data_IF_189864448276
#
_entry.id   IF_189864448276
#
_cell.length_a   1.000
_cell.length_b   1.000
_cell.length_c   1.000
_cell.angle_alpha   90.00
_cell.angle_beta   90.00
_cell.angle_gamma   90.00
#
_symmetry.space_group_name_H-M   'P 1'
#
loop_
_entity.id
_entity.type
_entity.pdbx_description
1 polymer ?
#
# COMPACT_ATOMS: atom_id res chain seq x y z
N UNK A 1 -46.75 -14.30 -2.94
CA UNK A 1 -46.34 -15.61 -1.53
C UNK A 1 -46.71 -16.79 -1.56
N UNK A 2 -46.50 -17.73 -1.99
CA UNK A 2 -46.88 -18.99 -1.95
C UNK A 2 -46.97 -19.47 -0.17
N UNK A 3 -47.72 -20.29 0.01
CA UNK A 3 -47.95 -20.93 1.35
C UNK A 3 -46.92 -21.73 1.58
N UNK A 4 -46.52 -21.68 2.90
CA UNK A 4 -45.12 -22.89 3.09
C UNK A 4 -45.31 -24.35 2.52
N UNK A 5 -46.63 -24.78 2.59
CA UNK A 5 -46.99 -26.37 1.96
C UNK A 5 -47.14 -26.21 0.63
N UNK A 6 -47.14 -25.55 -0.60
CA UNK A 6 -47.43 -25.21 -1.40
C UNK A 6 -45.27 -24.83 -2.02
N UNK A 7 -44.84 -24.13 -1.71
CA UNK A 7 -43.32 -24.17 -1.75
C UNK A 7 -42.78 -25.47 -1.19
N UNK A 8 -43.09 -26.42 -0.60
CA UNK A 8 -42.57 -27.49 -0.13
C UNK A 8 -42.88 -28.89 -1.56
N UNK A 9 -44.17 -28.75 -1.51
CA UNK A 9 -44.71 -29.58 -2.66
C UNK A 9 -44.09 -29.35 -3.86
N UNK A 10 -43.48 -28.04 -4.66
CA UNK A 10 -43.27 -27.46 -5.50
C UNK A 10 -42.03 -27.80 -5.50
N UNK A 11 -40.92 -28.19 -4.50
CA UNK A 11 -39.84 -28.45 -4.39
C UNK A 11 -39.45 -29.73 -4.05
N UNK A 12 -40.65 -30.80 -3.76
CA UNK A 12 -40.84 -31.77 -4.20
C UNK A 12 -40.77 -32.48 -5.93
N UNK A 13 -41.22 -31.52 -6.18
CA UNK A 13 -41.38 -32.05 -7.60
C UNK A 13 -40.26 -31.79 -8.30
N UNK A 14 -39.16 -30.65 -7.83
CA UNK A 14 -38.08 -30.24 -8.48
C UNK A 14 -36.96 -30.87 -8.30
N UNK A 15 -36.82 -31.58 -6.98
CA UNK A 15 -35.72 -32.23 -6.22
C UNK A 15 -35.71 -33.92 -5.80
N UNK A 16 -35.06 -34.25 -6.17
CA UNK A 16 -34.42 -35.83 -5.92
C UNK A 16 -34.90 -36.25 -4.19
N UNK A 17 -35.77 -36.95 -4.31
CA UNK A 17 -36.18 -37.24 -2.81
C UNK A 17 -34.82 -36.66 -1.68
N UNK A 18 -33.65 -37.09 -1.59
CA UNK A 18 -32.07 -36.91 -0.70
C UNK A 18 -32.31 -35.55 -0.75
N UNK A 19 -31.82 -34.90 -2.10
CA UNK A 19 -32.28 -33.24 -2.29
C UNK A 19 -33.18 -32.78 -1.25
N UNK A 20 -34.58 -32.96 -1.66
CA UNK A 20 -35.23 -32.42 -0.80
C UNK A 20 -35.68 -32.82 1.10
N UNK A 21 -35.13 -33.98 1.13
CA UNK A 21 -35.28 -34.53 2.75
C UNK A 21 -34.22 -33.47 3.05
N UNK A 22 -33.23 -32.67 2.22
CA UNK A 22 -31.58 -31.95 3.05
C UNK A 22 -32.11 -30.68 3.15
N UNK A 23 -32.83 -30.33 2.17
CA UNK A 23 -33.72 -28.88 2.60
C UNK A 23 -34.86 -28.61 3.60
N UNK A 24 -35.69 -30.34 3.55
CA UNK A 24 -36.31 -29.94 4.86
C UNK A 24 -35.88 -30.00 6.33
N UNK A 25 -34.56 -30.58 6.46
CA UNK A 25 -33.17 -30.68 7.38
C UNK A 25 -33.39 -28.92 7.39
N UNK A 26 -32.85 -28.45 6.55
CA UNK A 26 -32.30 -26.90 6.92
C UNK A 26 -33.31 -26.08 7.30
N UNK A 27 -34.53 -26.83 7.44
CA UNK A 27 -35.53 -25.77 8.47
C UNK A 27 -34.91 -24.05 7.99
N UNK A 28 -35.55 -23.95 6.45
CA UNK A 28 -35.60 -22.82 5.92
C UNK A 28 -36.79 -21.75 6.55
N UNK A 29 -36.92 -20.36 5.92
CA UNK A 29 -37.57 -19.57 6.10
C UNK A 29 -39.13 -19.68 5.21
N UNK A 30 -39.80 -18.87 5.21
CA UNK A 30 -41.25 -19.03 4.29
C UNK A 30 -40.71 -18.17 3.41
N UNK A 31 -40.11 -17.15 3.37
CA UNK A 31 -39.07 -16.44 2.16
C UNK A 31 -37.83 -17.07 1.98
N UNK A 32 -37.39 -17.70 1.85
CA UNK A 32 -36.25 -18.55 1.61
C UNK A 32 -36.73 -20.05 0.92
N UNK A 33 -37.80 -20.32 1.11
CA UNK A 33 -38.70 -21.45 0.63
C UNK A 33 -38.98 -21.10 -0.87
N UNK A 34 -40.08 -19.65 -0.51
CA UNK A 34 -40.02 -19.20 -1.74
C UNK A 34 -39.76 -18.52 -2.83
N UNK A 35 -38.58 -18.57 -2.36
CA UNK A 35 -37.22 -17.99 -2.92
C UNK A 35 -36.73 -19.07 -4.04
N UNK A 36 -36.56 -20.41 -3.31
CA UNK A 36 -35.48 -21.70 -3.70
C UNK A 36 -36.76 -22.35 -4.33
N UNK A 37 -37.95 -22.09 -4.48
CA UNK A 37 -38.96 -23.00 -5.04
C UNK A 37 -39.05 -22.60 -6.65
N UNK A 38 -38.98 -20.91 -6.53
CA UNK A 38 -39.15 -20.36 -8.47
C UNK A 38 -38.46 -21.02 -9.07
N UNK A 39 -37.27 -21.55 -9.24
CA UNK A 39 -36.82 -22.07 -10.04
C UNK A 39 -36.01 -23.38 -9.94
N UNK A 40 -35.64 -24.54 -10.75
CA UNK A 40 -35.08 -26.02 -10.33
C UNK A 40 -33.85 -25.81 -10.04
N UNK A 41 -33.18 -25.15 -10.95
CA UNK A 41 -31.41 -25.00 -10.55
C UNK A 41 -30.95 -24.13 -9.26
N UNK A 42 -32.45 -23.25 -8.92
CA UNK A 42 -31.94 -22.64 -7.42
C UNK A 42 -32.13 -23.91 -6.14
N UNK A 43 -33.32 -24.63 -6.59
CA UNK A 43 -33.41 -25.59 -5.54
C UNK A 43 -32.52 -26.57 -5.35
N UNK A 44 -31.83 -26.94 -6.66
CA UNK A 44 -30.62 -27.88 -6.59
C UNK A 44 -29.52 -27.28 -5.60
N UNK A 45 -28.84 -26.36 -5.99
CA UNK A 45 -28.11 -25.21 -5.75
C UNK A 45 -28.01 -24.93 -3.85
N UNK A 46 -29.32 -25.05 -3.44
CA UNK A 46 -29.91 -24.31 -1.91
C UNK A 46 -30.16 -26.14 -0.89
N UNK A 47 -30.03 -26.59 -1.90
CA UNK A 47 -30.20 -28.12 -1.56
C UNK A 47 -28.39 -28.86 -1.45
N UNK A 48 -28.05 -28.49 -1.61
CA UNK A 48 -26.22 -28.32 -1.73
C UNK A 48 -25.32 -27.55 -0.74
N UNK A 49 -25.66 -26.53 -1.05
CA UNK A 49 -25.29 -25.08 -0.03
C UNK A 49 -24.65 -25.54 1.36
N UNK A 50 -23.82 -25.51 1.80
CA UNK A 50 -22.87 -25.82 3.47
C UNK A 50 -23.51 -24.72 3.56
N UNK A 51 -23.90 -23.09 3.84
CA UNK A 51 -24.38 -22.12 4.34
C UNK A 51 -25.22 -22.70 5.67
N UNK A 52 -25.41 -21.68 6.36
CA UNK A 52 -26.56 -21.94 7.85
C UNK A 52 -27.93 -21.30 7.14
N UNK A 53 -28.74 -21.59 7.38
CA UNK A 53 -30.05 -21.14 7.20
C UNK A 53 -30.29 -19.91 7.29
N UNK A 54 -29.59 -18.98 8.60
CA UNK A 54 -29.58 -17.51 9.04
C UNK A 54 -28.90 -17.37 7.56
N UNK A 55 -27.77 -17.74 6.97
CA UNK A 55 -26.66 -16.87 5.93
C UNK A 55 -27.97 -16.78 4.76
N UNK A 56 -28.38 -17.72 4.50
CA UNK A 56 -29.10 -17.94 3.07
C UNK A 56 -30.42 -17.22 3.61
N UNK A 57 -31.03 -16.81 4.33
CA UNK A 57 -32.02 -16.00 4.46
C UNK A 57 -31.58 -14.35 4.47
N UNK A 58 -30.03 -13.91 4.86
CA UNK A 58 -29.44 -13.06 4.81
C UNK A 58 -29.08 -12.05 3.27
N UNK A 59 -28.85 -13.43 2.42
CA UNK A 59 -28.76 -13.23 1.23
C UNK A 59 -29.44 -12.83 0.74
N UNK A 60 -30.42 -13.77 0.63
CA UNK A 60 -31.97 -13.63 0.25
C UNK A 60 -32.51 -12.59 0.69
N UNK A 61 -32.60 -11.62 1.67
CA UNK A 61 -32.85 -10.48 2.04
C UNK A 61 -32.02 -9.00 1.19
N UNK A 62 -30.69 -9.64 1.35
CA UNK A 62 -29.79 -8.25 0.71
C UNK A 62 -30.18 -8.05 -1.42
N UNK A 63 -30.76 -9.74 -1.74
CA UNK A 63 -31.16 -10.03 -3.13
C UNK A 63 -32.65 -8.98 -3.07
N UNK A 64 -33.05 -8.89 -1.96
CA UNK A 64 -34.93 -8.03 -2.25
C UNK A 64 -34.69 -6.98 -2.20
N UNK A 65 -33.47 -6.18 -1.10
CA UNK A 65 -33.04 -5.03 -0.88
C UNK A 65 -32.27 -4.44 -2.37
N UNK A 66 -32.26 -5.41 -3.26
CA UNK A 66 -31.02 -5.01 -4.68
C UNK A 66 -29.89 -4.82 -3.80
N UNK A 67 -29.36 -5.20 -3.41
CA UNK A 67 -27.47 -4.98 -2.82
C UNK A 67 -27.15 -5.91 -3.57
N UNK A 68 -27.29 -7.11 -4.04
CA UNK A 68 -27.14 -8.11 -4.68
C UNK A 68 -28.34 -8.51 -5.80
N UNK A 69 -27.95 -9.49 -6.73
CA UNK A 69 -29.15 -10.16 -7.83
C UNK A 69 -28.82 -11.64 -7.44
N UNK A 70 -30.28 -12.07 -8.23
CA UNK A 70 -30.04 -13.48 -8.06
C UNK A 70 -28.96 -14.39 -8.54
N UNK A 71 -28.46 -14.03 -9.52
CA UNK A 71 -27.17 -14.27 -9.66
C UNK A 71 -26.08 -14.40 -9.04
N UNK A 72 -25.75 -13.41 -8.29
CA UNK A 72 -25.13 -13.24 -7.35
C UNK A 72 -25.10 -14.34 -6.14
N UNK A 73 -26.29 -14.45 -5.69
CA UNK A 73 -27.29 -15.44 -4.55
C UNK A 73 -26.83 -16.98 -5.02
N UNK A 74 -26.77 -17.17 -6.31
CA UNK A 74 -26.79 -18.02 -7.15
C UNK A 74 -25.25 -19.12 -7.13
N UNK A 75 -24.49 -17.87 -7.43
CA UNK A 75 -23.21 -18.09 -7.31
C UNK A 75 -22.15 -18.17 -5.38
N UNK A 76 -22.96 -17.73 -4.95
CA UNK A 76 -22.40 -17.69 -3.68
C UNK A 76 -22.50 -18.57 -2.78
N UNK A 77 -24.18 -18.79 -2.95
CA UNK A 77 -24.38 -20.38 -2.52
C UNK A 77 -23.99 -21.58 -3.12
N UNK A 78 -23.68 -21.66 -4.39
CA UNK A 78 -22.92 -22.85 -5.31
C UNK A 78 -21.45 -22.74 -5.23
N UNK A 79 -20.29 -21.92 -4.61
CA UNK A 79 -19.40 -21.73 -4.42
C UNK A 79 -18.91 -22.60 -2.94
N UNK A 80 -20.35 -22.71 -2.09
CA UNK A 80 -20.25 -23.08 -1.06
C UNK A 80 -20.40 -24.73 -0.71
N UNK A 81 -20.44 -25.19 -1.68
CA UNK A 81 -20.93 -26.72 -1.77
C UNK A 81 -19.51 -27.81 -1.17
N UNK A 82 -18.43 -27.24 -1.37
CA UNK A 82 -17.14 -27.43 -0.71
C UNK A 82 -16.43 -27.30 0.78
N UNK A 83 -17.09 -25.64 1.23
CA UNK A 83 -16.44 -24.84 2.47
C UNK A 83 -17.87 -23.92 2.62
N UNK A 84 -17.82 -23.36 3.55
CA UNK A 84 -18.74 -22.43 4.34
C UNK A 84 -17.25 -21.11 4.57
N UNK A 85 -16.80 -21.11 4.83
CA UNK A 85 -15.57 -20.67 5.65
C UNK A 85 -16.29 -19.04 5.25
N UNK A 86 -15.85 -18.67 4.93
CA UNK A 86 -16.47 -17.26 4.37
C UNK A 86 -17.86 -16.69 5.09
N UNK A 87 -18.44 -17.57 5.62
CA UNK A 87 -19.78 -17.29 6.61
C UNK A 87 -19.65 -16.54 7.12
N UNK A 88 -18.88 -16.68 8.35
CA UNK A 88 -18.16 -15.29 9.47
C UNK A 88 -18.09 -13.93 8.61
N UNK A 89 -17.88 -13.55 7.69
CA UNK A 89 -17.46 -12.68 6.82
C UNK A 89 -18.72 -11.99 5.98
N UNK A 90 -19.90 -12.61 5.97
CA UNK A 90 -21.24 -12.07 5.23
C UNK A 90 -21.26 -10.88 5.85
N UNK A 91 -20.91 -9.86 7.18
CA UNK A 91 -21.51 -9.14 7.59
C UNK A 91 -20.30 -7.55 6.38
N UNK A 92 -19.59 -8.24 6.92
CA UNK A 92 -17.93 -7.46 5.78
C UNK A 92 -18.69 -7.30 4.51
N UNK A 93 -18.77 -8.63 3.72
CA UNK A 93 -19.14 -8.31 2.93
C UNK A 93 -20.06 -7.75 2.25
N UNK A 94 -21.30 -7.84 2.51
CA UNK A 94 -22.19 -6.58 2.58
C UNK A 94 -22.29 -5.30 2.51
N UNK A 95 -21.58 -5.23 3.90
CA UNK A 95 -20.79 -3.94 4.12
C UNK A 95 -20.35 -2.86 3.08
N UNK A 96 -19.16 -4.23 2.41
CA UNK A 96 -18.37 -3.18 1.58
C UNK A 96 -19.17 -3.00 -0.01
N UNK A 97 -20.38 -3.27 -0.18
CA UNK A 97 -20.83 -3.34 -1.43
C UNK A 97 -21.86 -1.66 -1.51
N UNK A 98 -22.00 -1.57 0.03
CA UNK A 98 -22.78 -0.32 -0.18
C UNK A 98 -21.59 1.04 0.38
N UNK A 99 -20.41 0.55 0.53
CA UNK A 99 -19.54 1.75 1.09
C UNK A 99 -18.09 1.58 0.09
N UNK A 100 -17.58 0.84 0.05
CA UNK A 100 -16.23 0.58 -0.24
C UNK A 100 -15.91 0.06 -1.79
N UNK A 101 -16.65 -0.94 -2.39
CA UNK A 101 -16.06 -1.92 -3.24
C UNK A 101 -17.43 -2.26 -4.66
N UNK A 102 -17.41 -1.98 -5.59
CA UNK A 102 -18.33 -2.06 -6.72
C UNK A 102 -18.72 -3.78 -6.19
N UNK A 103 -19.95 -3.80 -6.47
CA UNK A 103 -20.68 -5.14 -6.47
C UNK A 103 -20.18 -6.35 -6.79
N UNK A 104 -19.75 -6.42 -7.98
CA UNK A 104 -19.37 -7.46 -8.91
C UNK A 104 -17.92 -8.32 -8.23
N UNK A 105 -16.86 -6.85 -7.52
CA UNK A 105 -15.84 -6.91 -7.27
C UNK A 105 -15.94 -7.75 -6.13
N UNK A 106 -17.09 -7.44 -4.69
CA UNK A 106 -17.25 -8.02 -3.47
C UNK A 106 -17.70 -9.29 -3.68
N UNK A 107 -18.53 -9.58 -4.49
CA UNK A 107 -19.12 -10.99 -4.48
C UNK A 107 -18.29 -12.15 -4.83
N UNK A 108 -17.37 -11.29 -5.94
CA UNK A 108 -16.16 -12.50 -6.56
C UNK A 108 -14.72 -12.62 -5.09
N UNK A 109 -14.76 -11.83 -4.81
CA UNK A 109 -14.29 -11.28 -3.19
C UNK A 109 -14.25 -12.58 -1.98
N UNK A 110 -15.81 -12.74 -2.07
CA UNK A 110 -16.88 -13.35 -0.92
C UNK A 110 -16.52 -15.08 -1.15
N UNK A 111 -16.58 -15.07 -2.58
CA UNK A 111 -16.45 -16.18 -3.11
C UNK A 111 -14.98 -17.00 -3.35
N UNK A 112 -14.45 -15.90 -3.35
CA UNK A 112 -13.02 -16.34 -3.54
C UNK A 112 -12.47 -16.81 -1.92
N UNK A 113 -13.18 -16.24 -0.97
CA UNK A 113 -12.16 -16.57 0.55
C UNK A 113 -12.18 -18.42 0.83
N UNK A 114 -13.70 -18.97 0.06
CA UNK A 114 -13.97 -20.53 0.04
C UNK A 114 -13.13 -21.01 0.01
N UNK A 115 -12.05 -20.68 -1.73
CA UNK A 115 -10.66 -21.18 -2.46
C UNK A 115 -9.86 -20.91 -1.73
N UNK A 116 -9.19 -19.99 -0.72
CA UNK A 116 -7.93 -19.51 -0.58
C UNK A 116 -8.37 -19.42 1.05
N UNK A 117 -6.69 -19.21 1.75
CA UNK A 117 -6.51 -19.18 2.87
C UNK A 117 -6.51 -18.08 3.70
N UNK A 118 -7.25 -16.69 3.19
CA UNK A 118 -7.48 -15.43 3.11
C UNK A 118 -8.70 -15.04 3.88
N UNK A 119 -8.90 -13.82 4.71
CA UNK A 119 -9.92 -13.79 4.89
C UNK A 119 -11.10 -12.81 4.07
N UNK A 120 -12.04 -12.16 3.81
CA UNK A 120 -12.37 -11.23 2.94
C UNK A 120 -12.02 -9.94 3.36
N UNK A 121 -11.48 -9.73 4.39
CA UNK A 121 -10.75 -8.40 4.54
C UNK A 121 -9.53 -8.23 4.14
N UNK A 122 -8.96 -9.36 3.96
CA UNK A 122 -7.55 -9.67 3.49
C UNK A 122 -7.49 -8.99 2.04
N UNK A 123 -8.46 -9.99 1.65
CA UNK A 123 -8.63 -10.47 -0.14
C UNK A 123 -9.32 -9.02 -0.31
N UNK A 124 -9.80 -8.57 0.39
CA UNK A 124 -10.48 -6.67 -0.49
C UNK A 124 -9.45 -5.17 0.37
N UNK A 125 -8.66 -6.01 1.07
CA UNK A 125 -7.29 -4.94 0.90
C UNK A 125 -6.17 -4.91 0.12
N UNK A 126 -6.26 -6.33 -0.58
CA UNK A 126 -5.36 -6.60 -1.74
C UNK A 126 -5.70 -5.91 -3.44
N UNK A 127 -7.00 -5.75 -3.25
CA UNK A 127 -7.67 -4.85 -4.30
C UNK A 127 -7.41 -3.73 -4.31
N UNK A 128 -7.62 -3.18 -3.30
CA UNK A 128 -7.61 -1.84 -2.63
C UNK A 128 -6.23 -1.29 -2.58
N UNK A 129 -5.29 -2.04 -2.87
CA UNK A 129 -3.93 -1.78 -3.23
C UNK A 129 -3.84 -1.18 -4.33
N UNK A 130 -4.54 -1.85 -5.70
CA UNK A 130 -4.56 -1.54 -6.99
C UNK A 130 -3.60 -2.50 -7.30
N UNK A 131 -2.58 -3.42 -6.06
CA UNK A 131 -1.81 -4.96 -6.94
C UNK A 131 -2.70 -5.87 -7.91
N UNK A 132 -4.02 -5.92 -7.25
CA UNK A 132 -5.06 -7.22 -7.54
C UNK A 132 -5.77 -6.98 -8.25
N UNK A 133 -7.10 -7.86 -8.90
CA UNK A 133 -8.14 -7.83 -9.05
C UNK A 133 -8.94 -8.68 -8.89
N UNK A 134 -9.84 -8.83 -8.17
CA UNK A 134 -10.73 -9.96 -8.23
C UNK A 134 -11.83 -10.87 -9.47
N UNK A 135 -11.00 -11.74 -9.64
CA UNK A 135 -11.90 -12.58 -10.71
C UNK A 135 -13.09 -13.69 -10.23
N UNK A 136 -13.85 -14.51 -11.13
CA UNK A 136 -14.46 -15.57 -10.79
C UNK A 136 -14.09 -16.24 -9.50
N UNK A 137 -13.10 -17.04 -9.58
CA UNK A 137 -12.07 -18.06 -8.75
C UNK A 137 -11.17 -17.65 -7.95
N UNK A 138 -10.74 -16.13 -7.31
CA UNK A 138 -9.57 -15.58 -6.76
C UNK A 138 -9.19 -14.88 -7.17
N UNK A 139 -7.87 -14.25 -6.51
CA UNK A 139 -7.37 -13.15 -6.90
C UNK A 139 -6.13 -12.44 -8.15
N UNK A 140 -6.34 -12.25 -9.27
CA UNK A 140 -5.15 -11.73 -9.96
C UNK A 140 -4.63 -10.33 -10.40
N UNK A 141 -3.31 -10.64 -10.56
CA UNK A 141 -2.50 -9.45 -10.34
C UNK A 141 -2.89 -8.71 -11.56
N UNK A 142 -2.63 -7.56 -11.02
CA UNK A 142 -2.44 -6.04 -12.42
C UNK A 142 -1.68 -6.29 -13.50
N UNK A 143 -2.55 -6.30 -14.79
CA UNK A 143 -1.03 -7.04 -15.38
C UNK A 143 -0.13 -5.69 -16.29
N UNK A 144 -0.10 -4.81 -15.61
CA UNK A 144 1.22 -3.99 -15.62
C UNK A 144 2.04 -4.52 -14.56
N UNK A 145 1.93 -4.82 -12.99
CA UNK A 145 2.84 -5.13 -12.16
C UNK A 145 2.98 -7.11 -12.39
N UNK A 146 2.24 -7.62 -13.10
CA UNK A 146 2.59 -8.95 -13.72
C UNK A 146 3.78 -8.84 -14.60
N UNK A 147 3.82 -7.74 -15.56
CA UNK A 147 5.13 -7.57 -16.17
C UNK A 147 6.00 -7.15 -15.89
N UNK A 148 6.24 -6.21 -14.71
CA UNK A 148 6.96 -6.07 -13.88
C UNK A 148 7.87 -7.17 -13.05
N UNK A 149 6.61 -7.56 -12.36
CA UNK A 149 7.60 -9.02 -11.65
C UNK A 149 7.99 -10.17 -12.15
N UNK A 150 7.42 -10.49 -13.36
CA UNK A 150 8.06 -11.27 -14.23
C UNK A 150 9.32 -10.99 -15.45
N UNK A 151 9.48 -9.77 -15.04
CA UNK A 151 10.54 -8.66 -15.76
C UNK A 151 11.73 -8.88 -14.44
N UNK A 152 10.90 -9.01 -13.58
CA UNK A 152 12.55 -9.36 -12.11
C UNK A 152 12.44 -10.86 -12.16
N UNK A 153 12.18 -11.19 -12.68
CA UNK A 153 12.41 -12.93 -13.15
C UNK A 153 11.54 -13.44 -11.72
N UNK A 154 10.68 -13.26 -11.48
CA UNK A 154 9.43 -14.06 -10.69
C UNK A 154 8.71 -15.14 -10.89
N UNK A 155 8.33 -15.50 -10.74
CA UNK A 155 7.79 -17.14 -11.09
C UNK A 155 6.29 -16.64 -10.85
N UNK A 156 5.61 -16.56 -11.92
CA UNK A 156 4.16 -16.18 -11.51
C UNK A 156 3.20 -17.30 -12.40
N UNK A 157 2.24 -18.01 -12.13
CA UNK A 157 1.33 -18.67 -12.50
C UNK A 157 -0.01 -17.94 -13.15
N UNK A 158 -0.04 -18.65 -14.73
CA UNK A 158 -1.05 -18.46 -15.28
C UNK A 158 -2.53 -19.31 -15.21
N UNK A 159 -3.34 -18.42 -15.47
CA UNK A 159 -4.97 -18.85 -15.22
C UNK A 159 -5.59 -18.61 -16.39
N UNK A 160 -5.72 -19.68 -17.46
CA UNK A 160 -7.11 -18.82 -18.81
C UNK A 160 -8.13 -19.71 -18.10
N UNK A 161 -9.36 -18.64 -17.93
CA UNK A 161 -10.81 -19.10 -18.29
C UNK A 161 -11.46 -20.55 -17.03
N UNK A 162 -10.53 -19.69 -15.97
CA UNK A 162 -10.88 -20.74 -14.67
C UNK A 162 -10.54 -22.22 -15.29
N UNK A 163 -9.64 -22.67 -16.05
CA UNK A 163 -9.24 -24.02 -16.06
C UNK A 163 -7.23 -23.88 -15.85
N UNK A 164 -6.80 -24.91 -15.68
CA UNK A 164 -5.68 -25.21 -15.21
C UNK A 164 -4.34 -24.30 -14.89
N UNK A 165 -3.72 -24.41 -13.90
CA UNK A 165 -2.77 -23.39 -13.89
C UNK A 165 -1.33 -24.05 -14.39
N UNK A 166 -1.08 -23.51 -15.68
CA UNK A 166 0.14 -23.13 -16.04
C UNK A 166 1.44 -22.52 -15.96
N UNK A 167 2.91 -22.87 -16.54
CA UNK A 167 3.28 -21.81 -16.55
C UNK A 167 3.50 -21.42 -18.36
N UNK A 168 3.78 -19.98 -18.25
CA UNK A 168 3.64 -19.37 -19.17
C UNK A 168 5.37 -18.87 -19.72
N UNK A 169 5.72 -19.06 -21.08
CA UNK A 169 7.20 -18.39 -21.44
C UNK A 169 7.09 -17.17 -21.94
N UNK A 170 6.22 -16.07 -22.20
CA UNK A 170 6.07 -15.06 -22.69
C UNK A 170 4.76 -14.35 -21.94
N UNK A 171 5.12 -13.59 -21.08
CA UNK A 171 4.08 -12.88 -20.46
C UNK A 171 3.38 -11.89 -21.05
N UNK A 172 3.82 -11.42 -22.43
CA UNK A 172 2.78 -10.58 -22.98
C UNK A 172 2.05 -11.56 -24.10
N UNK A 173 2.60 -12.30 -24.34
CA UNK A 173 1.72 -13.19 -25.33
C UNK A 173 0.36 -13.73 -24.53
N UNK A 174 0.66 -14.53 -22.76
CA UNK A 174 -0.33 -15.10 -22.08
C UNK A 174 -1.01 -14.25 -21.98
N UNK A 175 -0.84 -13.04 -21.35
CA UNK A 175 -1.94 -11.50 -21.33
C UNK A 175 -2.42 -11.29 -22.20
N UNK A 176 -2.30 -11.79 -23.79
CA UNK A 176 -3.12 -11.17 -25.01
C UNK A 176 -3.54 -12.44 -25.67
N UNK A 177 -3.68 -13.39 -24.89
CA UNK A 177 -4.44 -15.00 -24.78
C UNK A 177 -5.56 -14.54 -24.19
N UNK A 178 -5.68 -13.82 -23.21
CA UNK A 178 -6.61 -13.86 -22.46
C UNK A 178 -6.13 -14.39 -21.05
N UNK A 179 -4.70 -14.79 -20.38
CA UNK A 179 -4.41 -15.65 -19.42
C UNK A 179 -4.49 -14.38 -18.42
N UNK A 180 -4.57 -15.19 -16.93
CA UNK A 180 -4.80 -14.26 -15.64
C UNK A 180 -3.68 -14.66 -14.42
N UNK A 181 -3.09 -13.19 -13.74
CA UNK A 181 -1.57 -14.06 -13.65
C UNK A 181 -1.86 -14.06 -11.98
N UNK A 182 -1.22 -14.98 -11.75
CA UNK A 182 -1.31 -15.43 -10.24
C UNK A 182 0.02 -15.33 -9.51
N UNK A 183 0.32 -14.77 -8.01
CA UNK A 183 0.82 -14.96 -7.41
C UNK A 183 0.64 -14.97 -5.57
N UNK A 184 1.38 -15.78 -5.23
CA UNK A 184 0.70 -16.26 -3.77
C UNK A 184 1.39 -15.80 -2.66
N UNK A 185 2.71 -14.84 -2.60
CA UNK A 185 2.94 -13.35 -1.51
C UNK A 185 2.27 -12.55 -2.48
N UNK A 186 0.91 -12.21 -1.91
CA UNK A 186 0.07 -10.99 -2.41
C UNK A 186 0.44 -9.85 -1.78
N UNK A 187 1.36 -10.07 -0.50
CA UNK A 187 2.03 -8.71 0.29
C UNK A 187 3.19 -8.23 -0.28
N UNK A 188 4.05 -9.23 -0.64
CA UNK A 188 5.28 -9.02 -1.73
C UNK A 188 4.40 -8.17 -2.91
N UNK A 189 3.49 -8.64 -3.76
CA UNK A 189 3.07 -7.88 -4.63
C UNK A 189 2.52 -6.31 -4.81
N UNK A 190 1.54 -6.46 -3.22
CA UNK A 190 1.23 -5.21 -3.11
C UNK A 190 2.27 -3.81 -2.69
N UNK A 191 3.58 -4.48 -1.80
CA UNK A 191 4.84 -3.91 -1.90
C UNK A 191 5.44 -3.60 -2.89
N UNK A 192 5.83 -4.04 -4.19
CA UNK A 192 6.02 -3.92 -5.20
C UNK A 192 5.19 -2.93 -6.01
N UNK A 193 4.05 -3.16 -6.00
CA UNK A 193 2.83 -2.05 -6.42
C UNK A 193 3.34 -1.24 -6.40
N UNK A 194 3.67 -0.41 -4.81
CA UNK A 194 3.72 0.48 -4.43
C UNK A 194 5.04 1.56 -4.86
N UNK A 195 6.17 0.76 -4.96
CA UNK A 195 7.46 1.03 -5.30
C UNK A 195 7.65 1.40 -6.64
N UNK A 196 6.67 0.50 -7.54
CA UNK A 196 6.49 0.66 -8.76
C UNK A 196 6.41 2.31 -9.26
N UNK A 197 5.30 3.01 -8.41
CA UNK A 197 4.64 4.28 -8.79
C UNK A 197 5.89 5.48 -8.32
N UNK A 198 6.68 4.66 -8.02
CA UNK A 198 8.19 5.72 -7.86
C UNK A 198 9.45 6.05 -9.06
N UNK A 199 9.26 7.56 -9.38
CA UNK A 199 9.89 7.91 -10.75
C UNK A 199 11.27 7.29 -10.83
N UNK A 200 11.93 6.66 -9.65
CA UNK A 200 13.11 5.80 -10.17
C UNK A 200 13.17 4.38 -10.29
N UNK A 201 12.08 3.79 -9.79
CA UNK A 201 11.82 2.57 -10.31
C UNK A 201 12.47 1.75 -11.31
N UNK A 202 12.55 2.18 -12.50
CA UNK A 202 13.49 1.48 -13.54
C UNK A 202 15.14 1.12 -12.70
N UNK A 203 15.52 2.90 -12.50
CA UNK A 203 16.98 2.47 -11.77
C UNK A 203 16.91 1.56 -10.56
N UNK A 204 16.02 1.43 -9.55
CA UNK A 204 15.84 0.55 -8.43
C UNK A 204 15.68 -0.94 -9.19
N UNK A 205 14.44 -1.01 -10.09
CA UNK A 205 14.27 -2.34 -10.53
C UNK A 205 15.78 -3.04 -11.46
N UNK A 206 16.71 -2.74 -11.91
CA UNK A 206 18.03 -3.13 -11.97
C UNK A 206 19.00 -2.91 -11.18
N UNK A 207 18.82 -2.23 -10.17
CA UNK A 207 19.46 -2.53 -9.29
C UNK A 207 19.05 -3.88 -7.89
N UNK A 208 18.24 -4.07 -8.26
CA UNK A 208 17.69 -5.01 -7.89
C UNK A 208 17.96 -6.21 -7.92
N UNK A 209 17.73 -6.63 -9.68
CA UNK A 209 18.01 -7.77 -10.19
C UNK A 209 19.54 -7.74 -9.99
N UNK A 210 20.55 -6.49 -10.16
CA UNK A 210 21.53 -7.14 -9.90
C UNK A 210 22.87 -7.34 -8.28
N UNK A 211 21.24 -6.84 -7.60
CA UNK A 211 22.05 -7.20 -5.99
C UNK A 211 21.28 -8.54 -5.59
N UNK A 212 19.80 -8.67 -6.23
CA UNK A 212 19.60 -10.30 -5.50
C UNK A 212 19.66 -11.38 -6.69
N UNK A 213 19.87 -10.94 -8.07
CA UNK A 213 20.23 -11.92 -9.27
C UNK A 213 19.23 -13.24 -8.83
N UNK A 214 20.18 -14.49 -8.52
CA UNK A 214 18.97 -15.79 -8.65
C UNK A 214 18.19 -15.59 -7.05
N UNK A 215 18.03 -15.35 -6.57
CA UNK A 215 17.81 -15.02 -4.93
C UNK A 215 16.74 -13.98 -4.86
N UNK A 216 16.31 -13.66 -5.84
CA UNK A 216 14.86 -12.83 -6.23
C UNK A 216 13.93 -14.18 -5.85
N UNK A 217 13.96 -15.30 -5.91
CA UNK A 217 12.63 -16.06 -5.48
C UNK A 217 12.64 -15.67 -3.64
N UNK A 218 13.64 -15.40 -2.78
CA UNK A 218 13.61 -14.77 -1.20
C UNK A 218 13.45 -13.49 -1.00
N UNK A 219 12.93 -13.00 -2.10
CA UNK A 219 12.49 -11.71 -1.60
C UNK A 219 10.99 -11.76 -0.96
N UNK A 220 11.14 -10.89 -0.09
CA UNK A 220 10.27 -10.36 0.74
C UNK A 220 9.86 -8.78 1.06
N UNK A 221 8.36 -8.75 1.33
CA UNK A 221 7.79 -7.14 1.94
C UNK A 221 9.12 -6.43 2.45
N UNK A 222 9.95 -7.08 3.70
CA UNK A 222 11.02 -6.41 4.55
C UNK A 222 12.42 -6.41 3.51
N UNK A 223 12.59 -7.23 3.18
CA UNK A 223 13.77 -7.42 2.19
C UNK A 223 13.45 -6.21 0.73
N UNK A 224 12.31 -6.04 0.37
CA UNK A 224 12.62 -5.00 -0.79
C UNK A 224 12.57 -4.13 -0.24
N UNK A 225 11.65 -3.63 1.11
CA UNK A 225 12.05 -2.52 1.55
C UNK A 225 13.44 -1.58 2.17
N UNK A 226 14.10 -2.93 2.90
CA UNK A 226 15.67 -2.45 2.92
C UNK A 226 16.40 -2.21 1.61
N UNK A 227 16.77 -3.38 0.26
CA UNK A 227 16.89 -2.62 -0.73
C UNK A 227 16.50 -1.51 -0.95
N UNK A 228 14.86 -1.11 -1.34
CA UNK A 228 15.18 0.43 -1.29
C UNK A 228 15.44 1.15 -0.46
N UNK A 229 15.72 1.57 0.71
CA UNK A 229 16.34 2.19 1.41
C UNK A 229 17.97 2.23 1.20
N UNK A 230 18.44 0.93 0.49
CA UNK A 230 19.70 1.20 0.42
C UNK A 230 20.12 1.68 -0.98
N UNK A 231 19.04 1.61 -1.87
CA UNK A 231 19.24 2.48 -2.99
C UNK A 231 19.42 3.79 -3.54
N UNK A 232 18.71 4.04 -2.28
CA UNK A 232 18.18 5.75 -2.02
C UNK A 232 19.82 6.45 -1.14
N UNK A 233 20.11 5.59 -0.33
CA UNK A 233 20.77 6.06 0.16
C UNK A 233 22.18 6.29 -1.03
N UNK A 234 22.92 5.02 -1.61
CA UNK A 234 23.80 5.14 -2.33
C UNK A 234 23.73 6.35 -3.79
N UNK A 235 22.41 6.65 -4.38
CA UNK A 235 21.51 7.74 -5.12
C UNK A 235 21.99 8.74 -4.08
N UNK A 236 21.40 9.14 -2.78
CA UNK A 236 21.64 9.86 -2.03
C UNK A 236 23.37 11.02 -1.86
N UNK A 237 24.17 9.76 -1.51
CA UNK A 237 25.60 9.25 -1.19
C UNK A 237 26.36 10.15 -2.52
N UNK A 238 26.08 9.47 -3.65
CA UNK A 238 26.86 10.15 -5.00
C UNK A 238 25.86 11.64 -5.27
N UNK A 239 24.72 11.76 -5.24
CA UNK A 239 24.72 13.47 -4.83
C UNK A 239 25.32 14.21 -4.29
N UNK A 240 25.01 14.09 -3.26
CA UNK A 240 26.04 14.75 -1.66
C UNK A 240 27.83 14.87 -2.10
N UNK A 241 28.36 13.64 -2.85
CA UNK A 241 29.47 13.54 -2.98
C UNK A 241 29.74 15.02 -4.39
N UNK A 242 28.70 15.04 -5.27
CA UNK A 242 28.46 15.57 -6.10
C UNK A 242 28.52 17.23 -5.94
N UNK A 243 27.86 17.47 -5.41
CA UNK A 243 27.20 18.73 -4.31
C UNK A 243 28.28 18.95 -3.38
N UNK A 244 29.17 18.59 -2.70
CA UNK A 244 30.14 18.76 -1.72
C UNK A 244 31.56 19.43 -2.58
N UNK A 245 31.82 18.56 -3.67
CA UNK A 245 32.79 18.82 -4.47
C UNK A 245 32.38 20.11 -5.36
N UNK A 246 31.47 20.47 -5.67
CA UNK A 246 30.85 21.96 -5.90
C UNK A 246 31.52 22.74 -5.62
N UNK A 247 30.46 22.91 -4.27
CA UNK A 247 30.63 23.79 -3.47
C UNK A 247 32.22 24.32 -3.04
N UNK A 248 32.87 22.96 -2.73
CA UNK A 248 34.60 23.23 -2.87
C UNK A 248 35.03 24.09 -3.71
N UNK A 249 34.79 23.46 -4.91
CA UNK A 249 35.56 24.23 -6.19
C UNK A 249 35.25 25.31 -6.34
N UNK A 250 33.79 26.04 -6.00
CA UNK A 250 33.43 26.86 -5.78
C UNK A 250 34.05 28.15 -4.65
N UNK A 251 34.48 27.59 -3.15
CA UNK A 251 35.38 27.96 -2.64
C UNK A 251 36.96 28.34 -2.87
N UNK A 252 37.12 27.26 -3.65
CA UNK A 252 38.91 27.61 -4.05
C UNK A 252 38.79 28.42 -5.19
N UNK A 253 37.71 28.53 -6.10
CA UNK A 253 38.09 30.09 -7.11
C UNK A 253 37.44 31.08 -6.50
N UNK A 254 36.68 31.51 -5.28
CA UNK A 254 36.31 32.69 -4.41
C UNK A 254 38.00 32.34 -3.76
N UNK A 255 38.74 31.98 -3.08
CA UNK A 255 39.49 32.44 -2.33
C UNK A 255 40.57 32.88 -3.36
N UNK A 256 41.05 32.41 -4.69
CA UNK A 256 41.72 32.21 -6.03
C UNK A 256 42.11 33.93 -6.33
N UNK A 257 40.37 34.34 -6.14
CA UNK A 257 40.22 35.79 -6.20
C UNK A 257 40.45 36.78 -5.15
N UNK A 258 40.64 36.21 -4.52
CA UNK A 258 41.22 37.14 -2.86
C UNK A 258 42.94 37.38 -2.77
N UNK A 259 43.19 37.97 -1.80
CA UNK A 259 44.98 37.97 -1.52
C UNK A 259 45.37 37.15 -1.45
N UNK A 260 46.40 36.80 -1.67
CA UNK A 260 47.29 35.41 -1.33
C UNK A 260 47.66 35.38 0.40
N UNK A 261 47.32 36.43 1.22
CA UNK A 261 47.46 36.49 2.41
C UNK A 261 46.23 35.31 2.98
N UNK A 262 45.36 35.55 2.53
CA UNK A 262 43.66 34.85 2.96
C UNK A 262 44.26 33.17 2.30
N UNK A 263 44.94 33.07 1.60
CA UNK A 263 44.90 31.59 1.07
C UNK A 263 45.57 30.94 1.89
N UNK A 264 47.13 31.42 2.60
CA UNK A 264 47.83 31.32 3.86
C UNK A 264 47.01 30.55 5.10
N UNK A 265 46.22 31.43 5.38
CA UNK A 265 45.45 31.42 6.39
C UNK A 265 44.01 30.54 6.18
N UNK A 266 43.50 30.02 5.18
CA UNK A 266 42.86 29.06 5.06
C UNK A 266 43.33 28.10 4.55
N UNK A 267 44.89 27.92 4.81
CA UNK A 267 44.99 26.45 4.41
C UNK A 267 44.53 25.48 5.22
N UNK A 268 44.45 25.37 5.89
CA UNK A 268 43.80 24.62 7.04
C UNK A 268 42.34 23.89 6.53
N UNK A 269 41.17 24.85 6.25
CA UNK A 269 40.25 24.82 6.28
C UNK A 269 39.99 24.14 4.47
N UNK A 270 40.83 24.77 3.40
CA UNK A 270 41.30 24.18 1.96
C UNK A 270 41.19 22.24 2.49
N UNK A 271 42.33 22.31 3.28
CA UNK A 271 42.75 20.68 3.29
C UNK A 271 41.68 19.40 3.68
N UNK A 272 41.09 20.35 4.91
CA UNK A 272 39.66 19.39 5.49
C UNK A 272 38.60 19.67 4.30
N UNK A 273 38.78 20.71 3.83
CA UNK A 273 37.39 20.70 3.29
C UNK A 273 37.27 19.57 1.49
N UNK A 274 39.00 19.21 1.40
CA UNK A 274 39.16 18.53 0.03
C UNK A 274 39.25 17.18 0.95
N UNK A 275 39.70 16.75 1.73
CA UNK A 275 39.48 15.91 2.51
C UNK A 275 37.91 15.36 2.98
N UNK A 276 36.88 16.33 3.52
CA UNK A 276 35.53 15.78 3.27
C UNK A 276 34.82 15.35 1.68
N UNK A 277 35.47 15.82 1.29
CA UNK A 277 34.91 16.04 -0.48
C UNK A 277 35.43 14.28 -0.68
N UNK A 278 36.80 14.12 -0.34
CA UNK A 278 36.93 12.77 -1.04
C UNK A 278 36.64 11.65 -0.02
N UNK A 279 36.31 12.15 1.14
CA UNK A 279 35.64 10.69 1.83
C UNK A 279 34.14 10.93 0.81
N UNK A 280 33.43 12.06 1.17
CA UNK A 280 31.88 11.67 0.38
C UNK A 280 31.87 10.81 -0.88
N UNK A 281 33.18 10.89 -1.79
CA UNK A 281 33.37 10.18 -3.34
C UNK A 281 33.89 8.82 -2.71
N UNK A 282 34.56 8.13 -1.98
CA UNK A 282 35.06 6.98 -1.30
C UNK A 282 34.33 5.65 -0.50
N UNK A 283 33.76 6.72 0.73
CA UNK A 283 33.00 6.12 1.84
C UNK A 283 31.18 5.78 1.22
N UNK A 284 31.22 5.27 2.17
CA UNK A 284 29.44 5.02 2.61
C UNK A 284 29.92 5.27 3.78
N UNK A 285 28.32 6.29 4.45
CA UNK A 285 27.84 6.58 5.34
C UNK A 285 26.69 5.56 6.42
N UNK A 286 26.51 5.81 7.76
CA UNK A 286 25.55 5.26 7.95
C UNK A 286 24.14 6.19 8.03
N UNK A 287 24.15 7.04 7.32
CA UNK A 287 22.56 7.79 7.28
C UNK A 287 21.38 7.35 6.28
N UNK A 288 20.40 7.85 6.63
CA UNK A 288 19.05 7.66 6.55
C UNK A 288 18.61 8.21 5.12
N UNK A 289 17.96 7.86 4.07
CA UNK A 289 17.67 8.54 3.18
C UNK A 289 17.10 9.98 3.65
N UNK A 290 16.10 9.94 5.07
CA UNK A 290 15.93 11.32 5.49
C UNK A 290 17.12 12.34 5.31
N UNK A 291 18.27 11.75 6.14
CA UNK A 291 19.15 12.63 6.93
C UNK A 291 20.19 13.24 5.43
N UNK A 292 20.55 12.56 4.62
CA UNK A 292 20.92 12.49 3.13
C UNK A 292 19.95 13.74 2.44
N UNK A 293 18.60 14.13 2.90
CA UNK A 293 17.94 14.34 1.63
C UNK A 293 18.24 15.62 2.38
N UNK A 294 18.35 16.15 3.95
CA UNK A 294 18.09 17.30 4.65
C UNK A 294 19.65 17.55 4.28
N UNK A 295 20.64 17.22 4.48
CA UNK A 295 22.28 17.57 3.55
C UNK A 295 22.12 17.96 2.01
N UNK A 296 21.23 17.28 1.21
CA UNK A 296 21.10 18.07 -0.37
C UNK A 296 20.51 19.25 0.02
N UNK A 297 19.24 19.09 0.89
CA UNK A 297 18.30 20.55 0.63
C UNK A 297 19.28 21.87 1.28
N UNK A 298 20.46 21.38 1.65
CA UNK A 298 21.43 22.58 2.84
C UNK A 298 22.22 23.37 1.65
N UNK A 299 22.17 24.56 1.85
CA UNK A 299 23.01 25.97 0.54
C UNK A 299 24.39 25.54 0.70
N UNK A 300 25.18 25.48 1.51
CA UNK A 300 26.42 25.17 1.70
C UNK A 300 26.77 24.09 2.82
N UNK A 301 26.13 22.76 2.54
CA UNK A 301 26.59 21.74 3.11
C UNK A 301 27.98 21.12 3.74
N UNK A 302 28.92 21.75 2.65
CA UNK A 302 30.52 21.13 3.07
C UNK A 302 30.81 22.11 3.59
N UNK A 303 30.85 23.47 3.94
CA UNK A 303 30.64 24.63 5.16
C UNK A 303 30.37 23.89 6.15
N UNK A 304 28.74 23.85 6.46
CA UNK A 304 28.03 22.72 7.81
C UNK A 304 28.87 21.79 8.48
N UNK A 305 29.45 20.94 7.65
CA UNK A 305 30.14 19.85 7.65
C UNK A 305 31.28 20.09 8.43
N UNK A 306 31.91 21.04 7.92
CA UNK A 306 33.41 21.70 8.64
C UNK A 306 33.18 22.08 9.80
N UNK A 307 32.10 22.86 9.53
CA UNK A 307 32.16 24.08 10.92
C UNK A 307 32.17 22.69 12.36
N UNK A 308 30.99 21.61 12.18
CA UNK A 308 31.18 20.81 12.70
C UNK A 308 32.09 19.73 13.22
N UNK A 309 32.80 19.81 11.70
CA UNK A 309 34.17 18.97 12.08
C UNK A 309 34.93 19.89 13.17
N UNK A 310 35.34 21.21 13.06
CA UNK A 310 36.08 21.87 13.10
C UNK A 310 36.05 21.82 14.95
N UNK A 311 35.14 22.01 15.23
CA UNK A 311 34.05 21.48 16.87
C UNK A 311 35.06 20.13 17.15
N UNK A 312 35.10 19.30 16.84
CA UNK A 312 35.48 18.35 17.22
C UNK A 312 36.83 18.13 17.76
N UNK A 313 37.32 18.68 18.86
CA UNK A 313 38.56 18.50 20.01
C UNK A 313 39.02 17.47 19.86
N UNK A 314 39.08 16.42 19.58
CA UNK A 314 40.00 15.76 19.69
C UNK A 314 40.86 14.52 19.35
N UNK A 315 39.97 14.40 17.86
CA UNK A 315 40.17 13.52 16.78
C UNK A 315 39.79 14.09 15.38
N UNK A 316 41.28 14.04 14.10
CA UNK A 316 41.10 14.15 13.14
C UNK A 316 40.96 13.09 11.73
N UNK A 317 40.24 12.26 11.79
CA UNK A 317 40.76 10.87 10.81
C UNK A 317 38.96 10.36 10.42
N UNK A 318 39.29 9.33 9.09
CA UNK A 318 38.19 9.15 8.91
C UNK A 318 37.00 8.70 9.73
N UNK A 319 36.47 8.55 10.71
CA UNK A 319 35.34 8.19 11.38
C UNK A 319 35.21 9.44 12.13
N UNK A 320 35.47 10.58 12.16
CA UNK A 320 35.15 11.80 12.77
C UNK A 320 34.23 12.42 11.55
N UNK A 321 34.76 12.14 10.37
CA UNK A 321 34.16 12.99 9.23
C UNK A 321 32.66 12.65 8.75
N UNK A 322 32.66 11.01 9.33
CA UNK A 322 31.20 10.17 9.35
C UNK A 322 30.22 11.00 10.27
N UNK A 323 31.24 10.90 11.74
CA UNK A 323 30.46 11.77 12.83
C UNK A 323 30.17 13.00 12.73
N UNK A 324 30.55 13.78 12.08
CA UNK A 324 30.41 15.46 11.78
C UNK A 324 29.70 15.51 10.80
N UNK A 325 29.15 14.35 9.39
CA UNK A 325 27.98 14.52 8.31
C UNK A 325 26.81 14.60 9.23
N UNK A 326 27.20 13.52 9.93
CA UNK A 326 25.52 12.35 10.80
C UNK A 326 24.96 13.42 11.47
N UNK A 327 26.13 14.17 12.83
CA UNK A 327 26.15 15.38 13.46
C UNK A 327 25.45 16.65 12.97
N UNK A 328 25.84 16.95 11.48
CA UNK A 328 25.26 17.78 10.89
C UNK A 328 24.08 17.72 10.80
N UNK A 329 23.61 16.36 9.61
CA UNK A 329 22.53 16.22 9.46
C UNK A 329 21.40 16.43 10.35
N UNK A 330 21.61 15.33 11.60
CA UNK A 330 20.75 15.64 13.13
C UNK A 330 20.57 17.26 13.25
N UNK A 331 21.48 18.29 13.71
CA UNK A 331 21.15 19.12 13.80
C UNK A 331 20.38 20.05 12.77
N UNK A 332 20.70 20.07 12.11
CA UNK A 332 19.76 20.59 10.80
C UNK A 332 18.37 19.86 10.73
N UNK A 333 17.97 18.92 10.32
CA UNK A 333 17.03 18.17 10.24
C UNK A 333 16.40 18.69 11.78
N UNK A 334 16.96 18.73 12.94
CA UNK A 334 16.00 18.96 14.15
C UNK A 334 15.67 20.62 14.58
N UNK A 335 16.51 21.47 13.97
CA UNK A 335 16.33 22.87 13.44
C UNK A 335 15.07 23.01 12.54
N UNK A 336 15.26 22.27 11.36
CA UNK A 336 13.83 22.39 10.32
C UNK A 336 12.22 22.22 11.25
N UNK A 337 12.65 21.02 12.34
CA UNK A 337 11.27 20.33 12.97
C UNK A 337 11.37 21.53 14.01
N UNK A 338 11.76 22.29 14.45
CA UNK A 338 11.65 23.02 15.62
C UNK A 338 10.96 24.56 15.29
N UNK A 339 11.63 24.70 13.58
CA UNK A 339 11.10 25.89 12.50
C UNK A 339 9.48 25.38 12.36
N UNK A 340 9.42 24.43 11.93
CA UNK A 340 7.99 23.96 11.53
C UNK A 340 6.60 23.89 12.71
N UNK A 341 7.48 23.52 13.78
CA UNK A 341 6.87 23.36 15.00
C UNK A 341 6.31 25.17 15.24
N UNK A 342 7.34 25.94 15.35
CA UNK A 342 6.80 27.44 15.33
C UNK A 342 5.96 28.04 14.89
N UNK A 343 6.36 27.82 13.41
CA UNK A 343 5.18 27.99 12.21
C UNK A 343 3.95 27.45 12.47
N UNK A 344 3.52 26.21 12.92
CA UNK A 344 2.48 25.87 13.11
C UNK A 344 1.56 26.59 14.45
N UNK A 345 2.27 26.22 15.45
CA UNK A 345 1.84 27.17 16.71
C UNK A 345 1.73 28.59 16.20
N UNK A 346 2.40 29.48 15.62
CA UNK A 346 1.46 30.89 14.55
C UNK A 346 0.46 31.20 14.16
N UNK A 347 0.42 29.45 13.32
CA UNK A 347 -1.37 29.56 11.94
C UNK A 347 -1.95 29.14 13.15
N UNK A 348 -1.67 28.31 14.23
CA UNK A 348 -2.86 28.46 15.81
C UNK A 348 -3.00 29.29 16.23
N UNK A 349 -1.96 30.30 16.80
CA UNK A 349 -2.57 31.29 17.59
C UNK A 349 -3.08 32.40 16.41
N UNK A 350 -2.73 32.66 15.31
CA UNK A 350 -3.74 33.59 14.27
C UNK A 350 -5.23 32.85 13.61
N UNK A 351 -5.56 31.30 13.65
CA UNK A 351 -6.41 31.08 13.49
C UNK A 351 -7.67 31.02 14.79
N UNK A 352 -6.50 31.18 16.22
CA UNK A 352 -7.85 31.15 17.35
C UNK A 352 -7.90 32.90 17.61
N UNK A 353 -7.05 34.01 17.58
CA UNK A 353 -7.21 35.02 17.32
C UNK A 353 -8.02 35.73 16.60
N UNK A 354 -8.50 34.87 15.10
CA UNK A 354 -9.92 35.48 14.46
C UNK A 354 -10.94 34.99 15.49
N UNK A 355 -10.71 33.77 15.46
CA UNK A 355 -12.14 33.13 16.36
C UNK A 355 -12.48 34.16 18.02
N UNK A 356 -11.60 34.72 18.13
CA UNK A 356 -11.95 35.90 18.93
C UNK A 356 -12.51 37.19 18.74
N UNK A 357 -11.99 37.55 17.78
CA UNK A 357 -12.07 39.07 17.32
C UNK A 357 -14.16 39.13 16.50
N UNK A 358 -14.21 37.56 16.24
CA UNK A 358 -15.90 37.42 15.93
C UNK A 358 -16.95 36.63 16.43
N UNK A 359 -16.46 37.64 17.73
CA UNK A 359 -17.29 37.29 19.16
C UNK A 359 -18.56 38.53 18.88
N UNK A 360 -19.77 38.70 18.92
CA UNK A 360 -20.05 39.96 19.20
C UNK A 360 -20.28 40.71 20.19
N UNK A 361 -19.89 41.47 20.53
CA UNK A 361 -19.70 42.50 21.36
C UNK A 361 -20.77 42.66 22.42
N UNK A 362 -20.45 42.75 23.69
CA UNK A 362 -21.16 42.79 24.93
C UNK A 362 -22.53 43.76 24.84
N UNK A 363 -23.90 43.57 24.88
CA UNK A 363 -24.59 45.00 24.67
C UNK A 363 -24.54 45.56 25.73
N UNK A 364 -24.19 47.07 25.76
CA UNK A 364 -24.37 48.29 26.37
C UNK A 364 -26.21 48.05 27.14
N UNK A 365 -25.98 48.22 27.96
CA UNK A 365 -27.26 48.80 29.22
C UNK A 365 -28.24 49.57 28.13
N UNK A 366 -29.72 49.47 28.47
CA UNK A 366 -30.53 50.71 28.27
C UNK A 366 -30.58 51.90 29.05
N UNK A 367 -30.83 53.15 28.58
CA UNK A 367 -31.05 53.93 29.57
C UNK A 367 -31.88 53.82 30.00
N UNK A 368 -32.48 53.80 31.52
CA UNK A 368 -33.74 53.81 31.65
C UNK A 368 -34.31 55.23 31.73
N UNK A 369 -35.42 55.57 31.32
CA UNK A 369 -36.09 56.87 30.76
C UNK A 369 -36.95 56.64 32.17
N UNK A 370 -37.11 56.93 33.55
CA UNK A 370 -38.17 57.01 33.95
C UNK A 370 -38.55 58.30 33.76
N UNK A 371 -39.83 58.69 34.31
CA UNK A 371 -40.88 59.94 34.22
C UNK A 371 -40.46 60.84 35.56
#
# INVERSE_FOLDING_TARGET
>A
MNSRDDNLKQLSNLLDPYMFAKVLEMNYSDRTLDFISSYAPTAVVFASTRYSPRTVDELIHACDTRLIDNFDVMQIAHSSVNSNRNERDLGAFLESIDRELPRRTAVNLFVAENDTQKTYRELAEFVKSGAYYAGDKGLFLDPGLAREMAALGMTLTSEYSGEHLSTFKDIDAALAEGDRMRFDDHRLAAAIFKIIEQPDWLQFSEYLKSSMGENIEKLTPYILDQKYSDFQVNKGMSKLADKVAGEYEKYIAELKQGDPDRIIKSAYEIYNKDYIVDFCNTNMTSLSPDDLQVLLDTDNVLDEIYQEWDTMTQLHGVAEIDTAIEDTAYRLRTAQAVKQMMEQKQKQELSESKVIADKPGIPKPAKHRGR
#
